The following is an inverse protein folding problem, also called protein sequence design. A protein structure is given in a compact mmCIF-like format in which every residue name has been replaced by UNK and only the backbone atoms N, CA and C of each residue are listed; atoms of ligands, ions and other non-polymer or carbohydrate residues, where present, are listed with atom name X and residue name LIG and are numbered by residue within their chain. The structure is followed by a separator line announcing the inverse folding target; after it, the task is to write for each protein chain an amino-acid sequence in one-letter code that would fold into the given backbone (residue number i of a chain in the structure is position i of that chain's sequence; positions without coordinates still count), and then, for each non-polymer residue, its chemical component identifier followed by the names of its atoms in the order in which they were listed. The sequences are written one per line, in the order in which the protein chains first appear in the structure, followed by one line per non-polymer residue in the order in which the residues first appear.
data_IF_664673593967
#
_entry.id   IF_664673593967
#
_cell.length_a   1.000
_cell.length_b   1.000
_cell.length_c   1.000
_cell.angle_alpha   90.00
_cell.angle_beta   90.00
_cell.angle_gamma   90.00
#
_symmetry.space_group_name_H-M   'P 1'
#
loop_
_entity.id
_entity.type
_entity.pdbx_description
1 polymer ?
#
# COMPACT_ATOMS: atom_id res chain seq x y z
N UNK A 1 11.14 11.03 -6.25
CA UNK A 1 11.08 10.01 -4.77
C UNK A 1 10.39 11.08 -3.92
N UNK A 2 9.96 12.34 -4.29
CA UNK A 2 9.49 13.49 -3.24
C UNK A 2 8.05 13.50 -3.32
N UNK A 3 7.19 12.99 -4.23
CA UNK A 3 6.09 13.53 -4.47
C UNK A 3 5.14 12.66 -3.52
N UNK A 4 5.44 11.96 -2.94
CA UNK A 4 4.68 11.14 -2.10
C UNK A 4 4.36 11.66 -0.30
N UNK A 5 5.18 12.44 0.34
CA UNK A 5 5.46 13.34 1.37
C UNK A 5 4.55 14.07 1.32
N UNK A 6 3.93 14.85 -0.23
CA UNK A 6 3.18 15.92 0.08
C UNK A 6 2.06 15.33 -0.13
N UNK A 7 1.24 14.18 -0.58
CA UNK A 7 -0.25 13.99 -0.46
C UNK A 7 -0.68 13.45 0.80
N UNK A 8 -0.15 13.00 1.68
CA UNK A 8 -0.78 12.81 2.91
C UNK A 8 -0.69 13.95 4.07
N UNK A 9 0.52 14.94 3.71
CA UNK A 9 0.38 16.46 4.10
C UNK A 9 -1.10 16.57 3.94
N UNK A 10 -0.96 16.97 2.54
CA UNK A 10 -1.88 17.60 2.06
C UNK A 10 -3.36 17.21 2.49
N UNK A 11 -3.29 16.02 2.45
CA UNK A 11 -4.81 15.26 2.56
C UNK A 11 -5.15 15.78 4.08
N UNK A 12 -4.36 15.73 5.26
CA UNK A 12 -4.72 15.96 6.53
C UNK A 12 -4.96 17.46 6.63
N UNK A 13 -4.24 18.47 6.13
CA UNK A 13 -4.41 19.40 6.30
C UNK A 13 -5.75 20.10 5.39
N UNK A 14 -6.15 19.11 4.40
CA UNK A 14 -7.59 19.34 3.70
C UNK A 14 -8.44 18.94 4.68
N UNK A 15 -8.03 17.61 5.54
CA UNK A 15 -9.19 17.15 6.44
C UNK A 15 -9.61 18.58 8.05
N UNK A 16 -8.19 18.99 8.11
CA UNK A 16 -8.55 19.66 9.50
C UNK A 16 -8.98 21.46 9.00
N UNK A 17 -8.52 21.31 7.76
CA UNK A 17 -9.36 22.68 6.98
C UNK A 17 -11.02 22.59 6.98
N UNK A 18 -11.10 21.21 6.60
CA UNK A 18 -12.70 21.16 6.47
C UNK A 18 -13.32 21.17 7.56
N UNK A 19 -12.30 20.21 8.70
CA UNK A 19 -12.72 20.20 9.97
C UNK A 19 -13.11 21.42 10.47
N UNK A 20 -12.26 22.43 10.65
CA UNK A 20 -12.32 23.82 11.02
C UNK A 20 -13.42 24.82 10.48
N UNK A 21 -13.29 24.47 9.08
CA UNK A 21 -14.67 25.12 8.14
C UNK A 21 -16.21 25.03 8.33
N UNK A 22 -16.18 23.35 8.82
CA UNK A 22 -17.78 22.82 9.37
C UNK A 22 -17.81 22.76 10.81
N UNK A 23 -16.67 22.76 11.87
CA UNK A 23 -17.04 23.09 13.11
C UNK A 23 -17.56 24.80 12.91
N UNK A 24 -16.65 25.56 12.26
CA UNK A 24 -16.88 27.08 12.49
C UNK A 24 -18.29 27.48 11.53
N UNK A 25 -19.10 26.47 10.59
CA UNK A 25 -20.14 26.64 10.43
C UNK A 25 -21.01 26.41 11.00
N UNK A 26 -20.87 25.22 11.98
CA UNK A 26 -21.65 24.58 12.63
C UNK A 26 -21.80 24.96 13.96
N UNK A 27 -21.06 26.05 14.26
CA UNK A 27 -21.05 26.69 15.54
C UNK A 27 -21.84 27.60 15.34
N UNK A 28 -21.90 28.45 14.35
CA UNK A 28 -22.73 29.29 13.67
C UNK A 28 -24.60 29.11 13.62
N UNK A 29 -24.96 27.72 13.18
CA UNK A 29 -26.44 27.55 12.44
C UNK A 29 -27.03 26.55 13.66
N UNK A 30 -26.33 25.83 14.80
CA UNK A 30 -27.20 24.72 15.28
C UNK A 30 -28.34 24.83 16.66
N UNK A 31 -29.46 25.77 15.62
CA UNK A 31 -30.93 25.70 16.30
C UNK A 31 -31.22 23.91 16.14
N UNK A 32 -31.26 23.18 17.12
CA UNK A 32 -32.34 21.96 17.37
C UNK A 32 -33.12 21.10 16.59
N UNK A 33 -32.70 20.41 16.27
CA UNK A 33 -33.67 18.90 15.98
C UNK A 33 -33.15 17.79 15.43
N UNK A 34 -33.68 16.72 16.36
CA UNK A 34 -34.48 14.90 16.54
C UNK A 34 -33.99 14.37 15.96
N UNK A 35 -33.53 12.66 16.60
CA UNK A 35 -32.90 12.09 16.19
C UNK A 35 -33.84 10.86 16.06
N UNK A 36 -33.14 10.18 14.45
CA UNK A 36 -33.87 8.57 13.83
C UNK A 36 -32.80 7.17 13.56
N UNK A 37 -33.47 6.69 14.33
CA UNK A 37 -32.37 5.39 14.87
C UNK A 37 -31.84 4.66 14.00
N UNK A 38 -30.37 4.58 13.89
CA UNK A 38 -29.37 3.66 13.46
C UNK A 38 -29.37 2.67 12.56
N UNK A 39 -30.41 1.81 13.86
CA UNK A 39 -30.16 -0.02 14.06
C UNK A 39 -31.00 -0.97 13.24
N UNK A 40 -31.58 -0.23 12.59
CA UNK A 40 -32.76 -1.33 11.76
C UNK A 40 -31.37 -1.08 9.80
N UNK A 41 -31.07 -0.12 9.60
CA UNK A 41 -30.28 -0.04 8.50
C UNK A 41 -29.02 -1.66 8.46
N UNK A 42 -28.66 -1.41 9.35
CA UNK A 42 -26.94 -1.97 9.47
C UNK A 42 -27.08 -3.64 9.09
N UNK A 43 -28.11 -4.59 9.46
CA UNK A 43 -28.70 -5.84 9.78
C UNK A 43 -28.25 -6.56 8.54
N UNK A 44 -29.20 -5.62 7.80
CA UNK A 44 -29.82 -6.20 6.49
C UNK A 44 -28.50 -6.30 5.59
N UNK A 45 -27.38 -5.39 5.71
CA UNK A 45 -26.61 -5.06 4.40
C UNK A 45 -25.40 -6.31 4.57
N UNK A 46 -25.13 -6.96 5.80
CA UNK A 46 -24.05 -7.94 6.69
C UNK A 46 -24.55 -8.99 6.11
N UNK A 47 -25.91 -9.49 5.94
CA UNK A 47 -26.04 -10.75 5.43
C UNK A 47 -25.72 -10.83 4.00
N UNK A 48 -26.25 -9.83 3.02
CA UNK A 48 -25.83 -9.81 1.62
C UNK A 48 -24.32 -9.56 1.31
N UNK A 49 -23.12 -9.15 1.99
CA UNK A 49 -22.02 -9.20 1.44
C UNK A 49 -21.57 -10.58 1.93
N UNK A 50 -21.61 -11.10 2.93
CA UNK A 50 -21.41 -12.51 3.06
C UNK A 50 -21.19 -13.56 1.81
N UNK A 51 -22.33 -13.34 0.86
CA UNK A 51 -22.81 -14.31 -0.06
C UNK A 51 -22.28 -14.01 -1.34
N UNK A 52 -21.28 -13.34 -1.65
CA UNK A 52 -20.77 -12.80 -2.94
C UNK A 52 -19.27 -12.58 -2.91
N UNK A 53 -18.72 -12.56 -2.33
CA UNK A 53 -17.11 -12.91 -2.04
C UNK A 53 -16.35 -14.19 -2.17
N UNK A 54 -17.03 -14.12 -3.59
CA UNK A 54 -15.77 -15.30 -4.24
C UNK A 54 -14.81 -14.05 -4.87
N UNK A 55 -13.63 -14.59 -4.70
CA UNK A 55 -12.36 -13.50 -4.68
C UNK A 55 -11.66 -13.68 -6.06
N UNK A 56 -12.06 -14.41 -6.70
CA UNK A 56 -11.95 -14.61 -8.32
C UNK A 56 -12.26 -13.72 -9.22
N UNK A 57 -14.15 -12.77 -9.00
CA UNK A 57 -14.39 -12.58 -9.53
C UNK A 57 -14.23 -10.48 -9.24
N UNK A 58 -13.63 -10.35 -8.31
CA UNK A 58 -13.64 -8.60 -7.94
C UNK A 58 -11.88 -8.25 -9.02
N UNK A 59 -11.17 -8.99 -9.08
CA UNK A 59 -10.06 -8.42 -9.84
C UNK A 59 -10.28 -7.98 -11.27
N UNK A 60 -11.46 -8.70 -11.69
CA UNK A 60 -12.00 -8.06 -13.15
C UNK A 60 -12.90 -7.08 -13.19
N UNK A 61 -13.99 -7.20 -12.31
CA UNK A 61 -14.74 -6.04 -12.30
C UNK A 61 -14.43 -4.91 -11.85
N UNK A 62 -13.15 -4.36 -10.96
CA UNK A 62 -13.17 -3.29 -10.93
C UNK A 62 -12.24 -2.49 -11.85
N UNK A 63 -12.13 -2.85 -13.01
CA UNK A 63 -10.91 -2.18 -14.30
C UNK A 63 -11.97 -1.94 -15.11
N UNK A 64 -13.57 -1.89 -15.00
CA UNK A 64 -14.12 -1.28 -15.76
C UNK A 64 -15.64 -0.35 -15.01
N UNK A 65 -15.13 -0.35 -13.87
CA UNK A 65 -15.97 0.70 -13.32
C UNK A 65 -15.78 2.20 -13.56
N UNK A 66 -16.33 2.97 -14.43
CA UNK A 66 -16.88 3.72 -15.38
C UNK A 66 -16.03 5.43 -14.51
N UNK A 67 -15.79 5.96 -14.76
CA UNK A 67 -14.65 7.10 -14.36
C UNK A 67 -15.07 8.14 -13.64
N UNK A 68 -16.41 8.17 -13.05
CA UNK A 68 -17.32 9.28 -12.85
C UNK A 68 -16.86 9.44 -11.24
N UNK A 69 -16.56 8.75 -10.61
CA UNK A 69 -16.80 8.94 -8.73
C UNK A 69 -15.20 8.93 -8.08
N UNK A 70 -14.46 10.21 -7.99
CA UNK A 70 -13.23 10.37 -7.41
C UNK A 70 -13.48 9.51 -6.20
N UNK A 71 -14.18 9.49 -5.07
CA UNK A 71 -13.97 9.07 -3.77
C UNK A 71 -13.60 6.99 -3.72
N UNK A 72 -14.42 6.92 -5.03
CA UNK A 72 -14.35 5.46 -4.87
C UNK A 72 -12.77 4.82 -6.11
N UNK A 73 -11.91 6.12 -6.36
CA UNK A 73 -10.90 5.79 -7.01
C UNK A 73 -9.76 5.71 -5.89
N UNK A 74 -10.01 6.27 -5.09
CA UNK A 74 -9.07 6.37 -3.63
C UNK A 74 -8.80 5.24 -2.95
N UNK A 75 -10.27 4.49 -2.65
CA UNK A 75 -10.64 3.32 -1.90
C UNK A 75 -9.54 2.06 -3.10
N UNK A 76 -10.01 2.10 -3.95
CA UNK A 76 -9.59 1.24 -5.37
C UNK A 76 -7.68 1.15 -4.69
N UNK A 77 -7.45 2.59 -5.34
CA UNK A 77 -6.04 2.43 -5.40
C UNK A 77 -5.19 1.77 -3.77
N UNK A 78 -5.70 2.29 -2.41
CA UNK A 78 -5.46 1.47 -1.24
C UNK A 78 -5.40 0.25 -1.53
N UNK A 79 -6.59 -0.53 -2.02
CA UNK A 79 -6.96 -1.95 -1.85
C UNK A 79 -5.76 -2.32 -2.62
N UNK A 80 -5.58 -1.87 -3.93
CA UNK A 80 -4.03 -2.18 -4.78
C UNK A 80 -3.07 -2.38 -4.07
N UNK A 81 -2.60 -1.27 -3.34
CA UNK A 81 -1.48 -0.24 -2.84
C UNK A 81 -1.31 -1.66 -1.52
N UNK A 82 -2.12 -2.19 -0.54
CA UNK A 82 -2.44 -3.27 0.50
C UNK A 82 -1.86 -4.37 -0.38
N UNK A 83 -2.13 -4.73 -1.50
CA UNK A 83 -2.36 -6.30 -2.28
C UNK A 83 -0.61 -6.23 -2.52
N UNK A 84 -0.20 -5.51 -3.42
CA UNK A 84 0.85 -5.51 -3.65
C UNK A 84 2.19 -5.34 -2.66
N UNK A 85 1.43 -5.15 -1.32
CA UNK A 85 2.49 -5.29 0.10
C UNK A 85 2.32 -6.47 0.41
N UNK A 86 1.47 -7.17 0.21
CA UNK A 86 1.38 -8.54 0.48
C UNK A 86 1.64 -9.21 -0.50
N UNK A 87 1.95 -9.32 -1.76
CA UNK A 87 3.00 -10.08 -3.15
C UNK A 87 4.50 -9.40 -2.22
N UNK A 88 4.85 -8.54 -1.90
CA UNK A 88 5.92 -8.10 -1.71
C UNK A 88 6.62 -9.13 -0.70
N UNK A 89 5.74 -9.51 0.71
CA UNK A 89 6.17 -9.78 2.09
C UNK A 89 6.10 -11.53 1.25
N UNK A 90 5.56 -11.86 0.46
CA UNK A 90 5.68 -13.00 -0.38
C UNK A 90 6.85 -12.93 -0.82
N UNK A 91 7.03 -12.33 -1.75
CA UNK A 91 8.43 -12.58 -2.38
C UNK A 91 9.58 -12.46 -1.86
N UNK A 92 9.72 -11.34 -0.80
CA UNK A 92 10.76 -11.55 0.41
C UNK A 92 10.49 -13.05 0.73
N UNK A 93 9.64 -13.88 1.49
CA UNK A 93 9.71 -15.05 2.04
C UNK A 93 10.10 -16.27 1.05
N UNK A 94 9.84 -15.52 -0.27
CA UNK A 94 10.33 -16.85 -1.64
C UNK A 94 11.83 -16.47 -1.75
N UNK A 95 12.57 -15.42 -1.31
CA UNK A 95 14.11 -14.64 -1.88
C UNK A 95 14.65 -16.30 -0.51
N UNK A 96 14.20 -16.06 0.31
CA UNK A 96 14.61 -16.69 1.53
C UNK A 96 15.03 -17.70 1.23
N UNK A 97 13.47 -18.43 1.03
CA UNK A 97 13.40 -19.90 0.50
C UNK A 97 14.59 -20.57 -0.96
N UNK A 98 14.53 -20.02 -2.00
CA UNK A 98 15.27 -19.62 -2.83
C UNK A 98 16.73 -19.84 -2.62
N UNK A 99 17.02 -19.03 -1.29
CA UNK A 99 18.85 -19.14 -0.90
C UNK A 99 18.94 -20.45 0.20
N UNK A 100 17.97 -21.18 0.67
CA UNK A 100 17.98 -22.64 1.09
C UNK A 100 17.63 -23.79 0.24
N UNK A 101 17.21 -23.53 -0.69
CA UNK A 101 16.97 -24.56 -2.48
C UNK A 101 18.66 -24.13 -2.88
N UNK A 102 18.73 -23.35 -3.35
CA UNK A 102 20.37 -23.06 -3.72
C UNK A 102 21.63 -23.49 -2.81
N UNK A 103 21.58 -23.24 -1.51
CA UNK A 103 22.29 -23.79 -0.68
C UNK A 103 22.55 -25.62 -0.04
N UNK A 104 21.17 -25.91 0.08
CA UNK A 104 20.77 -27.66 -0.14
C UNK A 104 21.12 -28.08 -1.27
N UNK A 105 21.16 -27.63 -2.42
CA UNK A 105 21.50 -28.44 -3.84
C UNK A 105 22.87 -28.00 -4.82
N UNK A 106 23.54 -27.40 -3.82
CA UNK A 106 25.26 -27.41 -4.49
C UNK A 106 25.88 -28.28 -4.91
N UNK A 107 25.56 -29.54 -4.45
CA UNK A 107 26.14 -30.80 -5.43
C UNK A 107 25.20 -31.90 -6.65
N UNK A 108 23.66 -30.74 -6.35
CA UNK A 108 23.25 -31.69 -7.48
C UNK A 108 22.15 -30.49 -8.30
N UNK A 109 23.04 -30.17 -9.82
CA UNK A 109 21.85 -29.38 -10.61
C UNK A 109 20.38 -29.41 -10.90
N UNK A 110 19.73 -28.64 -10.20
CA UNK A 110 18.18 -28.96 -10.28
C UNK A 110 17.61 -27.75 -10.86
N UNK A 111 17.03 -28.10 -12.09
CA UNK A 111 16.04 -27.60 -13.14
C UNK A 111 15.53 -26.13 -11.88
N UNK A 112 15.41 -24.52 -12.77
CA UNK A 112 14.72 -23.75 -12.71
C UNK A 112 13.09 -24.15 -12.34
N UNK A 113 12.89 -24.93 -13.25
CA UNK A 113 10.88 -24.73 -13.13
C UNK A 113 10.84 -25.80 -11.69
N UNK A 114 12.03 -26.71 -11.68
CA UNK A 114 11.91 -27.60 -10.51
C UNK A 114 11.74 -26.84 -9.09
N UNK A 115 12.41 -26.11 -8.93
CA UNK A 115 13.05 -25.13 -7.77
C UNK A 115 11.41 -23.98 -7.48
N UNK A 116 11.12 -23.39 -8.60
CA UNK A 116 9.95 -22.53 -8.95
C UNK A 116 8.13 -23.61 -8.41
N UNK A 117 8.52 -24.49 -8.91
CA UNK A 117 6.81 -25.45 -9.09
C UNK A 117 7.28 -25.75 -7.17
N UNK A 118 8.37 -25.95 -6.59
CA UNK A 118 8.43 -26.32 -5.07
C UNK A 118 8.00 -25.00 -4.52
N UNK A 119 8.33 -23.78 -4.71
CA UNK A 119 7.77 -22.54 -4.23
C UNK A 119 6.64 -22.17 -4.12
N UNK A 120 5.75 -22.30 -5.40
CA UNK A 120 4.63 -21.79 -6.08
C UNK A 120 3.81 -22.85 -4.57
N UNK A 121 3.90 -23.86 -4.48
CA UNK A 121 2.81 -24.47 -3.56
C UNK A 121 2.90 -23.77 -2.00
N UNK A 122 3.62 -22.51 -1.70
CA UNK A 122 3.68 -21.94 -0.72
C UNK A 122 2.96 -20.36 -0.96
N UNK A 123 3.14 -20.25 -2.13
CA UNK A 123 2.47 -18.81 -2.73
C UNK A 123 1.01 -18.64 -2.73
N UNK A 124 0.53 -17.93 -2.44
CA UNK A 124 -0.71 -17.06 -2.31
C UNK A 124 -1.52 -16.09 -3.05
N UNK A 125 -0.30 -15.26 -2.60
CA UNK A 125 -0.77 -13.59 -3.30
C UNK A 125 0.18 -13.79 -5.29
N UNK A 126 1.26 -14.36 -4.53
CA UNK A 126 2.09 -14.41 -6.30
C UNK A 126 2.36 -15.30 -7.15
N UNK A 127 0.86 -16.94 -6.65
CA UNK A 127 1.25 -18.14 -7.42
C UNK A 127 0.21 -17.96 -8.61
N UNK A 128 0.08 -16.72 -8.77
CA UNK A 128 -0.29 -16.66 -10.47
C UNK A 128 0.48 -16.54 -11.39
N UNK A 129 1.91 -15.15 -10.82
CA UNK A 129 2.66 -14.87 -11.35
C UNK A 129 3.59 -16.05 -11.96
N UNK A 130 3.74 -16.61 -10.80
CA UNK A 130 4.89 -17.68 -10.55
C UNK A 130 4.55 -18.77 -11.70
N UNK A 131 2.94 -19.16 -11.55
CA UNK A 131 2.81 -20.16 -12.48
C UNK A 131 2.94 -19.82 -14.30
N UNK A 132 2.40 -18.63 -14.32
CA UNK A 132 2.69 -17.86 -16.26
C UNK A 132 4.04 -18.20 -16.01
N UNK A 133 5.18 -17.76 -15.23
CA UNK A 133 6.63 -17.75 -15.48
C UNK A 133 6.91 -19.59 -15.47
N UNK A 134 6.96 -20.31 -15.03
CA UNK A 134 7.08 -21.58 -15.06
C UNK A 134 6.15 -22.26 -16.16
N UNK A 135 4.99 -21.80 -16.51
CA UNK A 135 4.54 -21.93 -18.49
C UNK A 135 5.39 -21.44 -19.37
N UNK A 136 5.68 -20.58 -19.20
CA UNK A 136 6.37 -19.85 -20.19
C UNK A 136 8.48 -20.72 -20.13
N UNK A 137 8.79 -20.44 -19.18
CA UNK A 137 9.91 -21.49 -19.09
C UNK A 137 9.98 -22.61 -19.63
N UNK A 138 9.42 -23.17 -19.08
CA UNK A 138 8.56 -24.66 -19.84
C UNK A 138 9.10 -25.20 -21.16
N UNK A 139 8.58 -23.49 -22.53
CA UNK A 139 8.43 -23.53 -23.77
C UNK A 139 9.73 -23.13 -24.00
N UNK A 140 10.52 -22.59 -23.30
CA UNK A 140 12.05 -21.88 -23.85
C UNK A 140 11.90 -20.52 -23.86
N UNK A 141 10.79 -19.95 -23.34
CA UNK A 141 10.17 -18.43 -23.53
C UNK A 141 10.82 -17.24 -22.11
N UNK A 142 12.16 -17.50 -22.09
CA UNK A 142 12.63 -16.75 -20.95
C UNK A 142 12.66 -15.41 -20.94
N UNK A 143 12.57 -14.60 -21.94
CA UNK A 143 11.78 -13.13 -21.85
C UNK A 143 10.61 -12.82 -21.60
N UNK A 144 9.58 -13.98 -22.25
CA UNK A 144 8.54 -14.11 -22.16
C UNK A 144 7.80 -14.50 -20.76
N UNK A 145 8.87 -15.36 -20.20
CA UNK A 145 8.52 -15.90 -18.83
C UNK A 145 8.52 -14.48 -17.94
N UNK A 146 9.75 -13.78 -17.71
CA UNK A 146 9.77 -12.48 -17.32
C UNK A 146 9.37 -11.36 -17.39
N UNK A 147 8.80 -11.12 -18.55
CA UNK A 147 7.59 -9.93 -18.90
C UNK A 147 6.24 -10.48 -18.36
N UNK A 148 5.87 -11.69 -18.07
CA UNK A 148 4.73 -12.06 -17.70
C UNK A 148 5.11 -12.58 -16.26
N UNK A 149 5.79 -12.45 -15.10
CA UNK A 149 5.71 -12.61 -14.03
C UNK A 149 6.10 -10.70 -13.49
N UNK A 150 6.76 -10.01 -14.47
CA UNK A 150 6.77 -9.05 -13.97
C UNK A 150 5.14 -7.77 -13.40
N UNK A 151 4.91 -7.95 -14.81
CA UNK A 151 3.57 -7.49 -15.64
C UNK A 151 2.62 -7.77 -14.60
N UNK A 152 2.29 -9.24 -14.00
CA UNK A 152 1.36 -9.72 -13.06
C UNK A 152 1.22 -8.82 -11.76
N UNK A 153 2.79 -9.11 -11.16
CA UNK A 153 3.12 -8.47 -9.70
C UNK A 153 3.32 -6.94 -9.61
N UNK A 154 3.53 -6.04 -10.70
CA UNK A 154 3.49 -5.09 -11.00
C UNK A 154 4.31 -4.06 -9.59
N UNK A 155 5.55 -4.83 -8.98
CA UNK A 155 6.29 -4.15 -7.96
C UNK A 155 8.07 -4.28 -8.32
N UNK A 156 8.77 -3.58 -7.50
CA UNK A 156 10.24 -3.62 -8.63
C UNK A 156 11.11 -4.38 -7.82
N UNK A 157 10.25 -5.30 -6.80
CA UNK A 157 10.97 -6.61 -6.02
C UNK A 157 10.61 -7.50 -6.27
N UNK A 158 9.68 -7.82 -7.73
CA UNK A 158 8.77 -8.59 -8.79
C UNK A 158 10.35 -8.43 -9.48
N UNK A 159 10.18 -7.43 -10.08
CA UNK A 159 11.50 -7.20 -11.48
C UNK A 159 12.49 -7.99 -11.03
N UNK A 160 13.76 -7.28 -10.21
CA UNK A 160 14.92 -7.71 -9.58
C UNK A 160 15.01 -9.13 -9.48
N UNK A 161 13.84 -10.04 -8.27
CA UNK A 161 13.49 -11.42 -8.55
C UNK A 161 13.10 -11.71 -10.00
N UNK A 162 12.55 -11.41 -11.21
CA UNK A 162 12.48 -11.86 -12.14
C UNK A 162 13.70 -11.84 -12.92
N UNK A 163 14.75 -11.22 -12.83
CA UNK A 163 15.87 -10.83 -13.67
C UNK A 163 16.87 -12.48 -12.68
N UNK A 164 16.95 -12.24 -11.94
CA UNK A 164 17.87 -13.47 -11.07
C UNK A 164 17.02 -15.23 -11.18
N UNK A 165 15.62 -15.07 -11.05
CA UNK A 165 15.18 -16.42 -11.81
C UNK A 165 15.13 -16.84 -12.81
N UNK A 166 15.36 -15.91 -14.12
CA UNK A 166 15.75 -16.67 -15.40
C UNK A 166 16.93 -17.06 -15.78
N UNK A 167 18.09 -16.05 -14.70
CA UNK A 167 19.38 -16.38 -14.68
C UNK A 167 19.79 -17.76 -14.17
N UNK A 168 18.90 -18.13 -12.99
CA UNK A 168 19.12 -19.60 -12.18
C UNK A 168 19.78 -20.43 -13.00
N UNK A 169 19.60 -21.41 -14.27
CA UNK A 169 20.09 -22.42 -15.01
C UNK A 169 21.26 -22.08 -15.32
N UNK A 170 21.89 -21.07 -15.51
CA UNK A 170 23.19 -20.24 -16.22
C UNK A 170 23.84 -19.98 -15.21
N UNK A 171 23.67 -20.04 -13.83
CA UNK A 171 24.54 -19.64 -12.84
C UNK A 171 24.79 -20.42 -11.84
N UNK A 172 25.99 -20.60 -11.22
CA UNK A 172 26.05 -21.77 -10.23
C UNK A 172 25.68 -21.09 -9.24
N UNK A 173 25.34 -22.27 -8.13
CA UNK A 173 24.42 -22.31 -7.62
C UNK A 173 24.96 -21.30 -6.20
N UNK A 174 26.36 -21.41 -5.67
CA UNK A 174 26.84 -20.24 -5.10
C UNK A 174 26.76 -18.52 -5.79
N UNK A 175 26.68 -18.21 -6.74
CA UNK A 175 26.41 -16.80 -7.26
C UNK A 175 24.85 -16.45 -7.38
N UNK A 176 24.32 -17.39 -7.38
CA UNK A 176 22.52 -17.84 -7.31
C UNK A 176 22.57 -17.08 -5.73
N UNK A 177 22.87 -17.82 -4.61
CA UNK A 177 22.46 -17.24 -3.67
C UNK A 177 23.25 -16.06 -3.08
N UNK A 178 23.99 -15.31 -3.83
CA UNK A 178 25.04 -14.41 -3.18
C UNK A 178 24.19 -13.11 -3.99
N UNK A 179 23.32 -13.19 -5.07
CA UNK A 179 22.82 -12.00 -5.72
C UNK A 179 21.44 -12.40 -4.91
N UNK A 180 20.57 -13.48 -4.33
CA UNK A 180 19.40 -13.44 -3.70
C UNK A 180 19.54 -12.86 -2.47
N UNK A 181 20.93 -12.91 -1.58
CA UNK A 181 21.13 -11.99 -0.65
C UNK A 181 21.21 -10.69 -0.45
N UNK A 182 21.84 -10.01 -1.57
CA UNK A 182 22.23 -8.97 -2.16
C UNK A 182 20.87 -8.41 -2.26
N UNK A 183 19.79 -9.23 -2.88
CA UNK A 183 18.53 -8.54 -3.08
C UNK A 183 17.59 -8.58 -1.50
N UNK A 184 17.75 -9.52 -0.75
CA UNK A 184 17.21 -9.40 0.32
C UNK A 184 17.52 -8.66 1.55
N UNK A 185 19.01 -8.20 1.66
CA UNK A 185 19.48 -6.68 2.31
C UNK A 185 18.80 -5.83 1.78
N UNK A 186 19.02 -5.35 0.11
CA UNK A 186 18.62 -4.35 -0.32
C UNK A 186 16.87 -4.12 0.32
N UNK A 187 16.26 -5.19 0.40
CA UNK A 187 14.45 -5.31 0.34
C UNK A 187 14.23 -4.60 2.51
N UNK A 188 15.38 -5.43 3.16
CA UNK A 188 15.62 -5.12 4.18
C UNK A 188 15.64 -3.48 4.56
N UNK A 189 16.67 -3.22 3.66
CA UNK A 189 17.14 -1.79 4.15
C UNK A 189 16.11 -0.80 3.54
N UNK A 190 15.28 -1.07 2.40
CA UNK A 190 14.23 -0.48 2.35
C UNK A 190 12.95 -0.38 3.21
N UNK A 191 12.79 -1.32 3.97
CA UNK A 191 11.82 -1.94 5.00
C UNK A 191 12.21 -0.64 5.91
N UNK A 192 13.23 -0.89 6.73
CA UNK A 192 13.72 -0.19 7.53
C UNK A 192 14.02 1.66 7.21
N UNK A 193 14.41 1.75 6.18
CA UNK A 193 14.03 3.21 5.53
C UNK A 193 12.88 3.73 5.56
N UNK A 194 11.65 2.88 4.98
CA UNK A 194 10.39 3.11 5.20
C UNK A 194 9.67 3.22 6.43
N UNK A 195 10.27 2.30 7.26
CA UNK A 195 9.88 2.36 8.76
C UNK A 195 10.83 3.71 9.77
N UNK A 196 11.17 4.19 9.26
CA UNK A 196 12.09 5.10 9.75
C UNK A 196 11.53 6.46 9.34
N UNK A 197 10.91 6.64 7.87
CA UNK A 197 10.47 7.74 7.54
C UNK A 197 9.29 7.74 8.02
N UNK A 198 8.42 6.70 8.44
CA UNK A 198 6.54 6.28 9.31
C UNK A 198 7.00 7.35 10.49
N UNK A 199 7.89 6.84 11.00
CA UNK A 199 8.36 6.97 12.50
C UNK A 199 8.51 8.59 12.60
N UNK A 200 9.19 9.30 11.29
CA UNK A 200 9.56 10.60 11.46
C UNK A 200 8.05 11.43 11.66
N UNK A 201 6.89 10.75 10.65
CA UNK A 201 5.99 11.33 10.70
C UNK A 201 4.94 11.33 11.44
N UNK A 202 5.18 10.10 12.10
CA UNK A 202 4.35 10.53 13.37
C UNK A 202 5.37 11.49 14.36
N UNK A 203 6.51 11.69 14.63
CA UNK A 203 6.92 12.57 15.25
C UNK A 203 6.10 13.73 14.79
N UNK A 204 6.15 14.44 13.61
CA UNK A 204 6.30 15.69 13.15
C UNK A 204 4.61 16.21 13.14
N UNK A 205 3.73 14.89 13.21
CA UNK A 205 2.25 14.79 13.07
C UNK A 205 1.96 15.59 14.65
N UNK A 206 2.79 14.51 15.54
CA UNK A 206 2.77 14.99 17.27
C UNK A 206 3.16 16.53 16.98
N UNK A 207 4.03 17.12 16.43
CA UNK A 207 4.31 18.59 16.99
C UNK A 207 3.27 19.79 15.66
N UNK A 208 2.75 18.68 14.61
CA UNK A 208 1.82 20.17 14.11
C UNK A 208 0.87 19.91 14.94
N UNK A 209 0.04 19.29 15.65
CA UNK A 209 -1.24 19.15 16.23
C UNK A 209 -1.04 20.29 17.36
N UNK A 210 -0.74 20.35 18.39
CA UNK A 210 -0.61 21.44 19.46
C UNK A 210 -0.03 22.80 19.00
N UNK A 211 0.77 23.24 17.69
CA UNK A 211 1.11 23.88 17.29
C UNK A 211 -0.03 24.70 16.43
N UNK A 212 -1.11 24.39 15.54
CA UNK A 212 -1.83 24.37 15.36
C UNK A 212 -2.96 25.21 16.53
N UNK A 213 -3.25 24.64 18.12
CA UNK A 213 -4.12 24.68 18.83
C UNK A 213 -3.43 26.12 19.33
N UNK A 214 -2.72 26.09 19.52
CA UNK A 214 -1.66 27.44 20.10
C UNK A 214 -2.22 28.81 18.58
N UNK A 215 -2.12 28.38 17.39
CA UNK A 215 -2.55 29.39 16.36
C UNK A 215 -4.08 29.26 16.49
N UNK A 216 -4.88 28.51 17.04
CA UNK A 216 -6.53 28.92 16.86
C UNK A 216 -6.80 29.71 18.11
N UNK A 217 -5.51 29.66 19.51
CA UNK A 217 -6.13 30.42 20.58
C UNK A 217 -5.39 31.76 20.64
N UNK A 218 -4.60 31.80 19.37
CA UNK A 218 -3.72 32.96 19.29
C UNK A 218 -4.63 34.26 18.08
N UNK A 219 -5.36 33.65 17.85
CA UNK A 219 -6.47 34.14 16.62
C UNK A 219 -7.83 34.55 17.38
N UNK A 220 -8.21 33.73 18.33
CA UNK A 220 -9.04 33.92 19.01
C UNK A 220 -8.94 35.46 20.46
N UNK A 221 -8.08 35.25 20.77
CA UNK A 221 -7.25 36.64 21.40
C UNK A 221 -7.23 37.64 20.45
N UNK A 222 -6.68 37.74 19.35
CA UNK A 222 -6.77 38.65 18.16
C UNK A 222 -7.96 39.21 17.62
N UNK A 223 -8.75 38.71 17.63
CA UNK A 223 -10.91 38.47 17.23
C UNK A 223 -10.92 39.74 18.39
N UNK A 224 -10.75 39.06 19.92
CA UNK A 224 -11.20 39.72 21.45
C UNK A 224 -10.61 41.26 20.85
N UNK A 225 -9.53 41.31 21.13
CA UNK A 225 -8.87 42.62 21.21
C UNK A 225 -9.18 43.50 20.02
N UNK A 226 -9.27 42.73 18.63
CA UNK A 226 -10.20 43.85 17.69
C UNK A 226 -11.26 43.97 17.72
N UNK A 227 -12.73 43.42 18.49
CA UNK A 227 -13.48 43.61 19.01
C UNK A 227 -13.74 44.69 19.61
N UNK A 228 -12.71 44.75 21.38
CA UNK A 228 -12.56 45.55 22.14
C UNK A 228 -12.40 46.89 21.49
N UNK A 229 -11.58 47.15 20.58
CA UNK A 229 -10.77 48.03 19.64
C UNK A 229 -11.76 48.62 18.77
N UNK A 230 -13.01 48.40 18.24
CA UNK A 230 -13.69 48.30 17.35
C UNK A 230 -14.91 49.55 18.34
N UNK A 231 -15.16 48.48 19.00
CA UNK A 231 -16.44 49.31 20.20
C UNK A 231 -15.50 50.39 20.63
N UNK A 232 -14.56 50.47 21.09
CA UNK A 232 -13.97 52.09 21.44
C UNK A 232 -14.04 52.94 20.70
N UNK A 233 -14.03 52.52 19.26
CA UNK A 233 -14.07 53.93 18.00
C UNK A 233 -15.35 54.13 17.79
N UNK A 234 -16.18 53.28 18.21
CA UNK A 234 -17.17 53.83 17.69
C UNK A 234 -18.33 54.79 18.88
N UNK A 235 -17.76 54.98 20.04
CA UNK A 235 -18.45 55.88 21.09
C UNK A 235 -17.85 57.19 21.38
#
# INVERSE_FOLDING_TARGET
MSDIKINICQVIAVIIFVILTYLGTKFIFFKKKKSIDKRFIIMNLKNNLNKKLSKKTLKVSFRNINNHWIPFRFIAKQIDLNLKKKQDIELSSIIIQLQNIAVSQQDEPTSLSYMLTRIVRFTKYTKTAFIKMISYVDQAKEEEAKVAFINEIDTPLARDLAHILIQLDSIKPVEVVKQLNALEERVRNDNITTKNQKEELYSDIMYIMPTILCFIILMNFLKIILNIITNFTNI
#
